data_IF_199887315890
#
_entry.id   IF_199887315890
#
_cell.length_a   1.000
_cell.length_b   1.000
_cell.length_c   1.000
_cell.angle_alpha   90.00
_cell.angle_beta   90.00
_cell.angle_gamma   90.00
#
_symmetry.space_group_name_H-M   'P 1'
#
loop_
_entity.id
_entity.type
_entity.pdbx_description
1 polymer ?
#
# COMPACT_ATOMS: atom_id res chain seq x y z
N UNK A 1 -20.11 9.46 -0.05
CA UNK A 1 -18.95 9.42 0.62
C UNK A 1 -18.69 7.57 0.58
N UNK A 2 -17.69 7.36 0.71
CA UNK A 2 -17.01 5.90 0.57
C UNK A 2 -17.07 5.53 1.59
N UNK A 3 -17.07 4.71 2.14
CA UNK A 3 -16.45 3.82 3.82
C UNK A 3 -15.46 2.50 3.50
N UNK A 4 -14.55 2.57 4.37
CA UNK A 4 -13.53 1.79 4.90
C UNK A 4 -14.18 0.40 4.56
N UNK A 5 -13.07 -0.46 3.91
CA UNK A 5 -13.62 -1.96 3.68
C UNK A 5 -13.94 -2.14 5.35
N UNK A 6 -14.47 -3.48 5.64
CA UNK A 6 -14.95 -3.73 6.82
C UNK A 6 -13.80 -5.40 7.31
N UNK A 7 -12.99 -5.03 8.10
CA UNK A 7 -12.30 -6.13 8.67
C UNK A 7 -13.46 -7.75 8.81
N UNK A 8 -12.70 -8.23 7.99
CA UNK A 8 -13.23 -9.81 8.20
C UNK A 8 -13.88 -9.60 6.96
N UNK A 9 -13.93 -8.83 6.26
CA UNK A 9 -14.48 -8.96 4.53
C UNK A 9 -13.55 -9.40 3.48
N UNK A 10 -13.97 -9.92 2.74
CA UNK A 10 -12.80 -10.10 1.44
C UNK A 10 -11.97 -8.45 1.48
N UNK A 11 -10.83 -8.13 1.13
CA UNK A 11 -10.49 -7.02 0.61
C UNK A 11 -11.10 -6.81 -0.56
N UNK A 12 -11.53 -5.85 -0.87
CA UNK A 12 -12.13 -5.22 -2.68
C UNK A 12 -10.97 -5.44 -3.64
N UNK A 13 -11.24 -6.66 -4.39
CA UNK A 13 -9.99 -6.86 -5.31
C UNK A 13 -9.71 -5.43 -6.31
N UNK A 14 -8.83 -5.55 -6.94
CA UNK A 14 -8.32 -4.74 -7.78
C UNK A 14 -6.88 -5.44 -8.65
N UNK A 15 -6.75 -4.84 -9.75
CA UNK A 15 -5.75 -4.82 -10.47
C UNK A 15 -5.29 -3.54 -11.28
N UNK A 16 -3.88 -3.30 -11.40
CA UNK A 16 -3.21 -2.07 -11.16
C UNK A 16 -1.85 -2.71 -11.94
N UNK A 17 -1.29 -1.20 -12.36
CA UNK A 17 0.08 -1.36 -13.34
C UNK A 17 1.19 -1.11 -12.42
N UNK A 18 2.16 -1.60 -12.73
CA UNK A 18 2.91 -1.77 -11.53
C UNK A 18 4.70 -0.90 -12.32
N UNK A 19 5.23 0.04 -10.95
CA UNK A 19 6.42 0.29 -11.82
C UNK A 19 7.76 -1.08 -11.87
N UNK A 20 7.39 -2.21 -11.10
CA UNK A 20 8.21 -3.29 -11.91
C UNK A 20 8.12 -3.84 -12.87
N UNK A 21 6.84 -3.24 -13.61
CA UNK A 21 6.19 -3.89 -14.91
C UNK A 21 4.93 -4.49 -14.69
N UNK A 22 4.53 -5.07 -15.90
CA UNK A 22 3.24 -5.92 -15.49
C UNK A 22 2.27 -5.10 -14.70
N UNK A 23 1.36 -6.06 -14.38
CA UNK A 23 0.13 -5.68 -13.44
C UNK A 23 0.11 -6.60 -11.93
N UNK A 24 -0.41 -6.13 -11.52
CA UNK A 24 -0.64 -6.79 -9.24
C UNK A 24 -2.19 -6.86 -9.62
N UNK A 25 -2.79 -8.34 -9.35
CA UNK A 25 -4.01 -8.33 -9.06
C UNK A 25 -4.01 -8.69 -7.70
N UNK A 26 -4.97 -8.46 -6.88
CA UNK A 26 -4.71 -8.61 -5.69
C UNK A 26 -4.93 -10.26 -5.21
N UNK A 27 -6.50 -10.26 -5.82
CA UNK A 27 -6.56 -11.96 -5.46
C UNK A 27 -5.79 -12.92 -5.92
N UNK A 28 -4.90 -12.50 -6.96
CA UNK A 28 -4.07 -13.57 -7.89
C UNK A 28 -2.54 -13.79 -6.22
N UNK A 29 -2.85 -12.54 -5.66
CA UNK A 29 -2.02 -13.04 -4.49
C UNK A 29 -1.70 -13.73 -3.43
N UNK A 30 -3.59 -14.17 -3.31
CA UNK A 30 -3.65 -15.20 -2.47
C UNK A 30 -2.85 -16.08 -2.00
N UNK A 31 -2.35 -16.45 -0.89
CA UNK A 31 -1.12 -17.63 -0.33
C UNK A 31 -0.01 -16.61 -0.03
N UNK A 32 -0.14 -15.49 -0.13
CA UNK A 32 0.99 -14.46 0.30
C UNK A 32 0.19 -13.45 1.40
N UNK A 33 0.60 -13.16 2.28
CA UNK A 33 0.07 -12.15 3.16
C UNK A 33 0.31 -10.83 2.58
N UNK A 34 -0.96 -9.65 2.77
CA UNK A 34 -0.14 -8.36 1.70
C UNK A 34 -0.78 -6.98 2.90
N UNK A 35 0.31 -6.47 3.13
CA UNK A 35 0.25 -4.54 3.53
C UNK A 35 0.12 -3.64 2.34
N UNK A 36 -1.21 -3.17 2.25
CA UNK A 36 -1.04 -2.41 1.13
C UNK A 36 -1.39 -0.98 1.71
N UNK A 37 -0.30 0.06 1.45
CA UNK A 37 0.50 1.15 1.77
C UNK A 37 -0.55 2.46 0.75
N UNK A 38 -1.28 3.20 1.20
CA UNK A 38 -1.83 4.27 0.24
C UNK A 38 -1.13 5.41 0.56
N UNK A 39 -0.59 6.52 -0.41
CA UNK A 39 0.07 7.62 -0.09
C UNK A 39 -0.41 8.50 -1.06
N UNK A 40 -0.27 9.86 -0.52
CA UNK A 40 -1.05 10.99 -1.64
C UNK A 40 0.26 11.09 -3.17
N UNK A 41 1.04 11.53 -2.71
CA UNK A 41 2.12 12.13 -3.91
C UNK A 41 3.40 11.47 -3.80
N UNK A 42 3.59 11.02 -5.02
CA UNK A 42 5.28 10.85 -5.32
C UNK A 42 5.84 12.02 -5.07
N UNK A 43 6.83 11.89 -4.95
CA UNK A 43 8.29 12.82 -4.47
C UNK A 43 7.55 14.05 -3.41
N UNK A 44 7.03 14.29 -3.02
CA UNK A 44 6.12 15.04 -1.16
C UNK A 44 7.42 13.80 -0.43
N UNK A 45 8.04 15.39 0.59
CA UNK A 45 8.39 14.85 1.45
C UNK A 45 7.78 13.53 2.65
N UNK A 46 6.79 13.34 2.76
CA UNK A 46 6.00 12.43 3.12
C UNK A 46 6.23 11.51 2.55
N UNK A 47 5.98 10.96 1.69
CA UNK A 47 6.10 10.01 0.70
C UNK A 47 7.37 9.70 0.45
N UNK A 48 7.81 10.22 0.48
CA UNK A 48 9.69 9.79 0.71
C UNK A 48 10.21 8.88 1.94
N UNK A 49 9.60 10.07 2.85
CA UNK A 49 10.26 9.10 3.90
C UNK A 49 9.73 7.98 4.32
N UNK A 50 8.39 7.52 3.97
CA UNK A 50 7.50 6.51 3.94
C UNK A 50 7.67 5.23 3.24
N UNK A 51 7.82 5.86 2.48
CA UNK A 51 8.33 4.58 1.13
C UNK A 51 10.04 4.18 1.74
N UNK A 52 10.89 5.16 1.92
CA UNK A 52 12.41 4.78 2.08
C UNK A 52 12.01 3.98 3.83
N UNK A 53 11.50 4.38 4.33
CA UNK A 53 10.69 3.36 5.72
C UNK A 53 10.66 2.31 5.75
N UNK A 54 9.89 1.62 4.58
CA UNK A 54 9.42 0.25 4.41
C UNK A 54 10.41 -0.13 3.94
N UNK A 55 11.14 0.49 3.03
CA UNK A 55 12.35 -0.17 2.32
C UNK A 55 12.94 -0.47 3.37
N UNK A 56 13.25 -0.10 4.16
CA UNK A 56 14.07 -0.55 5.12
C UNK A 56 13.45 -1.97 6.43
N UNK A 57 12.56 -2.22 6.09
CA UNK A 57 12.10 -2.89 6.55
C UNK A 57 11.81 -3.93 5.64
N UNK A 58 11.36 -3.91 4.47
CA UNK A 58 11.27 -4.94 3.68
C UNK A 58 11.64 -6.06 3.71
N UNK A 59 12.63 -6.55 4.41
CA UNK A 59 12.88 -7.88 4.64
C UNK A 59 12.23 -8.74 5.87
N UNK A 60 11.56 -7.55 6.60
CA UNK A 60 10.81 -8.20 7.64
C UNK A 60 9.40 -8.86 7.09
N UNK A 61 8.89 -8.17 6.04
CA UNK A 61 7.42 -7.88 5.45
C UNK A 61 7.83 -9.51 4.90
N UNK A 62 8.84 -9.64 4.37
CA UNK A 62 8.94 -10.80 3.55
C UNK A 62 8.97 -11.96 4.49
N UNK A 63 10.38 -11.82 5.62
CA UNK A 63 9.80 -12.90 6.51
C UNK A 63 8.67 -13.22 6.61
N UNK A 64 8.35 -12.51 7.42
CA UNK A 64 7.00 -12.76 7.67
C UNK A 64 5.55 -13.33 6.84
N UNK A 65 6.50 -13.75 5.31
CA UNK A 65 5.40 -14.63 4.37
C UNK A 65 4.43 -13.01 3.45
N UNK A 66 5.10 -12.18 4.04
CA UNK A 66 4.05 -11.11 3.10
C UNK A 66 4.58 -9.86 2.25
N UNK A 67 4.11 -9.58 1.28
CA UNK A 67 4.46 -8.65 0.33
C UNK A 67 4.33 -6.84 0.65
N UNK A 68 4.61 -6.06 0.20
CA UNK A 68 4.01 -4.38 0.27
C UNK A 68 3.24 -4.07 -1.11
N UNK A 69 2.40 -3.54 -1.41
CA UNK A 69 2.11 -2.58 -2.52
C UNK A 69 1.58 -0.90 -2.23
N UNK A 70 2.51 -0.33 -2.55
CA UNK A 70 2.20 0.94 -2.30
C UNK A 70 1.42 1.57 -4.13
N UNK A 71 -0.06 2.58 -3.03
CA UNK A 71 -0.77 2.93 -4.02
C UNK A 71 -0.34 4.34 -4.09
N UNK A 72 -0.67 4.86 -4.97
CA UNK A 72 -1.18 6.44 -5.20
C UNK A 72 -1.93 6.14 -6.40
N UNK A 73 -2.23 7.68 -6.98
CA UNK A 73 -2.83 8.30 -7.94
C UNK A 73 -2.08 8.54 -9.34
N UNK A 74 -0.83 8.30 -8.87
CA UNK A 74 0.36 8.82 -9.78
C UNK A 74 0.74 7.92 -10.80
N UNK A 75 0.91 8.79 -12.19
CA UNK A 75 0.92 7.54 -13.39
C UNK A 75 2.47 6.29 -12.99
N UNK A 76 2.23 5.33 -14.06
CA UNK A 76 3.62 4.80 -13.78
C UNK A 76 4.88 5.67 -14.00
N UNK A 77 4.87 5.87 -14.68
CA UNK A 77 6.24 6.99 -15.35
C UNK A 77 6.28 7.29 -13.67
N UNK A 78 5.80 8.34 -13.34
CA UNK A 78 6.19 9.10 -12.28
C UNK A 78 6.83 7.92 -11.12
N UNK A 79 6.32 6.71 -10.91
CA UNK A 79 6.55 6.10 -9.96
C UNK A 79 7.77 5.43 -10.35
N UNK A 80 8.48 5.34 -11.64
CA UNK A 80 9.63 5.09 -11.95
C UNK A 80 10.63 6.34 -11.90
N UNK A 81 10.12 6.96 -11.89
CA UNK A 81 11.12 8.28 -11.81
C UNK A 81 11.20 8.26 -10.13
N UNK A 82 10.65 8.12 -9.35
CA UNK A 82 10.94 8.03 -7.79
C UNK A 82 11.36 7.32 -7.57
N UNK A 83 10.95 5.98 -7.61
CA UNK A 83 11.90 4.81 -7.27
C UNK A 83 13.15 4.85 -7.66
N UNK A 84 13.66 5.61 -8.71
CA UNK A 84 14.84 5.56 -9.27
C UNK A 84 15.70 6.86 -8.17
N UNK A 85 14.71 7.70 -8.18
CA UNK A 85 15.60 9.29 -7.49
C UNK A 85 15.64 8.85 -6.09
N UNK A 86 15.03 7.13 -5.66
CA UNK A 86 15.29 6.87 -3.92
C UNK A 86 16.35 5.54 -4.20
N UNK A 87 17.19 5.36 -5.29
CA UNK A 87 17.85 4.36 -5.19
C UNK A 87 17.33 2.88 -5.76
N UNK A 88 15.88 3.09 -5.83
CA UNK A 88 15.19 1.37 -6.03
C UNK A 88 14.05 1.39 -4.58
N UNK A 89 13.25 1.08 -5.27
CA UNK A 89 12.34 0.41 -4.03
C UNK A 89 11.59 -0.67 -5.00
N UNK A 90 11.87 -2.03 -3.84
CA UNK A 90 12.03 -3.18 -4.31
C UNK A 90 10.49 -3.99 -4.22
N UNK A 91 9.39 -3.32 -4.06
CA UNK A 91 7.70 -3.57 -3.63
C UNK A 91 7.09 -2.68 -4.88
N UNK A 92 6.43 -3.11 -5.03
CA UNK A 92 5.27 -2.85 -6.24
C UNK A 92 5.07 -1.17 -5.97
N UNK A 93 4.89 -0.40 -6.57
CA UNK A 93 4.39 1.29 -6.72
C UNK A 93 3.10 0.50 -7.76
N UNK A 94 1.80 0.80 -7.53
CA UNK A 94 0.84 0.98 -8.49
C UNK A 94 0.42 2.16 -8.52
N UNK A 95 -0.13 2.07 -10.09
CA UNK A 95 -1.05 3.24 -10.16
C UNK A 95 -2.28 3.42 -10.29
N UNK A 96 -2.76 4.04 -9.80
CA UNK A 96 -4.29 4.11 -9.27
C UNK A 96 -4.12 5.32 -10.30
N UNK A 97 -4.30 5.46 -11.52
CA UNK A 97 -4.69 6.51 -11.97
C UNK A 97 -6.26 6.95 -12.40
N UNK A 98 -7.04 7.64 -12.27
CA UNK A 98 -8.47 7.66 -12.34
C UNK A 98 -8.90 7.51 -10.41
N UNK A 99 -7.67 7.18 -9.89
CA UNK A 99 -8.39 6.91 -8.04
C UNK A 99 -9.66 5.83 -8.07
N UNK A 100 -9.51 5.06 -8.65
CA UNK A 100 -10.70 4.09 -8.69
C UNK A 100 -10.77 2.88 -7.28
N UNK A 101 -9.98 2.46 -7.19
CA UNK A 101 -8.73 2.00 -5.93
C UNK A 101 -8.98 2.69 -5.29
N UNK A 102 -8.40 3.55 -4.67
CA UNK A 102 -8.80 4.87 -3.49
C UNK A 102 -10.16 4.90 -3.20
N UNK A 103 -10.41 5.25 -4.34
CA UNK A 103 -12.22 5.21 -3.51
C UNK A 103 -13.10 3.97 -3.58
N UNK A 104 -12.69 2.65 -3.77
CA UNK A 104 -12.80 1.62 -3.78
C UNK A 104 -12.79 1.43 -2.42
N UNK A 105 -11.42 1.76 -1.54
CA UNK A 105 -10.99 1.83 -0.47
C UNK A 105 -11.34 2.78 0.57
N UNK A 106 -12.43 3.55 0.14
CA UNK A 106 -12.45 4.52 1.05
C UNK A 106 -11.84 5.92 1.71
N UNK A 107 -10.63 5.70 0.59
CA UNK A 107 -9.68 6.56 1.57
C UNK A 107 -8.68 7.73 0.27
N UNK A 108 -10.26 8.26 -0.61
CA UNK A 108 -9.86 9.49 -1.47
C UNK A 108 -10.31 11.09 -0.90
N UNK A 109 -9.04 11.25 -0.93
CA UNK A 109 -9.35 12.87 -0.71
C UNK A 109 -9.95 13.67 -1.53
N UNK A 110 -11.12 14.03 -1.68
CA UNK A 110 -11.87 14.61 -2.81
C UNK A 110 -10.94 16.28 -2.84
N UNK A 111 -10.55 16.97 -1.63
CA UNK A 111 -10.31 18.10 -2.36
C UNK A 111 -8.65 18.57 -2.75
N UNK A 112 -7.75 16.84 -2.51
CA UNK A 112 -6.75 16.97 -3.15
C UNK A 112 -6.57 16.12 -4.67
N UNK A 113 -7.63 15.70 -4.14
CA UNK A 113 -8.16 14.25 -5.72
C UNK A 113 -6.57 13.20 -5.69
N UNK A 114 -6.37 12.98 -3.91
CA UNK A 114 -5.18 12.05 -3.86
C UNK A 114 -5.84 11.12 -2.73
N UNK A 115 -5.27 9.89 -2.49
CA UNK A 115 -5.24 9.13 -1.54
C UNK A 115 -5.05 9.78 -0.46
N UNK A 116 -5.90 10.00 1.30
CA UNK A 116 -4.98 9.68 2.34
C UNK A 116 -3.85 8.76 2.43
N UNK A 117 -3.63 9.10 3.56
CA UNK A 117 -2.17 8.43 4.37
C UNK A 117 -3.02 6.99 5.34
N UNK A 118 -3.11 5.69 4.56
CA UNK A 118 -3.21 4.90 5.12
C UNK A 118 -3.06 3.54 5.00
N UNK A 119 -3.00 2.18 6.11
CA UNK A 119 -2.93 1.00 5.54
C UNK A 119 -3.96 -0.02 6.05
N UNK A 120 -3.54 -1.31 5.10
CA UNK A 120 -4.31 -2.33 5.34
C UNK A 120 -3.75 -3.58 5.33
N UNK A 121 -4.23 -4.39 6.10
CA UNK A 121 -3.53 -5.78 6.07
C UNK A 121 -4.02 -6.78 5.53
N UNK A 122 -4.05 -8.03 4.71
CA UNK A 122 -4.82 -8.77 4.28
C UNK A 122 -4.32 -9.91 4.23
N UNK A 123 -4.83 -11.02 4.90
CA UNK A 123 -4.36 -12.31 4.94
C UNK A 123 -4.16 -13.44 3.43
N UNK A 124 -3.89 -14.18 4.00
CA UNK A 124 -3.11 -15.07 2.87
C UNK A 124 -4.70 -15.50 2.21
N UNK A 125 -6.24 -15.84 2.53
CA UNK A 125 -7.65 -15.88 1.99
C UNK A 125 -7.90 -15.21 1.60
N UNK A 126 -7.14 -13.81 1.20
CA UNK A 126 -7.43 -12.64 0.71
C UNK A 126 -8.48 -11.92 1.59
N UNK A 127 -8.87 -11.85 3.08
CA UNK A 127 -9.76 -11.70 3.93
C UNK A 127 -8.64 -9.93 4.35
N UNK A 128 -9.43 -8.64 4.54
CA UNK A 128 -9.28 -7.61 5.44
C UNK A 128 -9.29 -8.04 6.69
N UNK A 129 -7.68 -7.72 7.29
CA UNK A 129 -7.39 -7.92 8.59
C UNK A 129 -7.29 -6.97 9.95
N UNK A 130 -6.98 -6.16 9.06
CA UNK A 130 -6.57 -4.55 9.89
C UNK A 130 -6.20 -3.34 8.82
N UNK A 131 -6.79 -2.06 9.51
CA UNK A 131 -6.68 -0.76 8.94
C UNK A 131 -6.52 0.28 9.83
N UNK A 132 -5.47 0.68 9.47
CA UNK A 132 -4.77 2.09 9.62
C UNK A 132 -5.68 3.11 8.81
N UNK A 133 -6.73 4.26 9.60
CA UNK A 133 -7.10 5.10 8.16
C UNK A 133 -5.95 6.41 8.42
N UNK A 134 -5.46 6.51 9.19
CA UNK A 134 -4.55 7.86 9.83
C UNK A 134 -3.27 7.42 9.96
N UNK A 135 -2.39 6.58 8.57
CA UNK A 135 -1.19 6.51 8.70
C UNK A 135 -0.28 7.53 9.09
N UNK A 136 0.52 7.62 10.27
CA UNK A 136 1.51 8.85 9.97
C UNK A 136 3.21 7.93 9.89
N UNK A 137 3.59 9.01 8.73
CA UNK A 137 5.08 8.64 8.28
C UNK A 137 5.98 8.90 9.22
N UNK A 138 5.58 9.75 10.27
CA UNK A 138 6.09 10.21 11.20
C UNK A 138 6.48 9.71 12.49
N UNK A 139 5.40 8.18 12.35
CA UNK A 139 5.33 7.67 13.75
C UNK A 139 6.16 6.36 13.60
N UNK A 140 6.99 5.94 14.10
CA UNK A 140 7.85 4.92 13.72
C UNK A 140 7.29 3.81 14.01
N UNK A 141 5.91 3.89 15.20
CA UNK A 141 5.26 2.72 15.60
C UNK A 141 4.16 2.07 14.80
N UNK A 142 3.94 3.01 13.85
CA UNK A 142 2.76 2.92 12.44
C UNK A 142 3.56 1.80 11.78
N UNK A 143 5.11 1.76 11.47
CA UNK A 143 5.52 0.75 10.94
C UNK A 143 5.65 -0.75 11.65
N UNK A 144 6.16 -0.15 12.85
CA UNK A 144 6.28 -1.40 13.16
C UNK A 144 4.57 -2.21 13.57
N UNK A 145 3.29 -1.43 13.49
CA UNK A 145 2.19 -1.83 13.48
C UNK A 145 1.98 -2.96 12.83
N UNK A 146 2.26 -2.49 11.19
CA UNK A 146 2.77 -3.10 9.73
C UNK A 146 2.69 -4.49 10.32
N UNK A 147 4.31 -4.53 10.55
CA UNK A 147 4.83 -5.68 10.41
C UNK A 147 4.45 -6.62 11.57
N UNK A 148 4.01 -5.99 13.14
CA UNK A 148 3.38 -6.68 14.01
C UNK A 148 2.03 -7.86 13.01
N UNK A 149 1.10 -6.52 12.68
CA UNK A 149 0.16 -7.35 12.16
C UNK A 149 0.00 -8.61 11.08
N UNK A 150 1.08 -8.35 10.24
CA UNK A 150 1.37 -9.43 9.57
C UNK A 150 1.86 -10.51 9.95
N UNK A 151 2.51 -10.23 11.06
CA UNK A 151 2.99 -11.39 11.90
C UNK A 151 2.55 -12.13 12.46
N UNK A 152 1.03 -11.90 13.19
CA UNK A 152 0.38 -12.40 14.04
C UNK A 152 -0.52 -12.94 13.36
N UNK A 153 -0.80 -13.32 11.54
CA UNK A 153 -1.63 -13.74 10.76
C UNK A 153 -1.07 -15.54 10.57
N UNK A 154 -1.71 -16.44 10.60
CA UNK A 154 -1.64 -17.73 10.40
C UNK A 154 -0.76 -17.71 8.79
#
# INVERSE_FOLDING_TARGET
>A
MSSLPEVGAAAPDFTLPSHLDGEVQLSAMKGTKVAILFYPFDFSPGXTQELTSFRDVHHLVRDAGGELLAISGDHIWAHRAFSKSLDGIPFPMLADWGMAVTKLYGVHNAERNAPTRATFVVDRDGVLRFVNPTFDARDPGHYVQVIEELEKLP
#
